data_IF_345419874047
#
_entry.id   IF_345419874047
#
_cell.length_a   1.000
_cell.length_b   1.000
_cell.length_c   1.000
_cell.angle_alpha   90.00
_cell.angle_beta   90.00
_cell.angle_gamma   90.00
#
_symmetry.space_group_name_H-M   'P 1'
#
loop_
_entity.id
_entity.type
_entity.pdbx_description
1 polymer ?
#
# COMPACT_ATOMS: atom_id res chain seq x y z
N UNK A 1 15.65 5.33 -10.82
CA UNK A 1 15.01 5.28 -10.59
C UNK A 1 14.86 6.14 -9.30
N UNK A 2 13.77 7.07 -8.97
CA UNK A 2 13.00 8.25 -8.57
C UNK A 2 13.42 7.90 -7.20
N UNK A 3 14.29 8.66 -6.96
CA UNK A 3 14.58 8.92 -4.79
C UNK A 3 13.52 9.11 -4.54
N UNK A 4 12.97 10.44 -4.89
CA UNK A 4 11.12 10.64 -4.32
C UNK A 4 10.62 9.59 -4.33
N UNK A 5 10.68 8.82 -5.28
CA UNK A 5 9.70 7.82 -5.32
C UNK A 5 9.76 6.62 -4.22
N UNK A 6 11.22 6.11 -4.00
CA UNK A 6 11.42 5.55 -3.44
C UNK A 6 11.53 5.98 -1.74
N UNK A 7 11.49 7.04 -1.78
CA UNK A 7 11.15 7.56 0.16
C UNK A 7 9.76 7.50 0.21
N UNK A 8 8.81 8.02 -0.64
CA UNK A 8 7.59 7.86 -0.78
C UNK A 8 7.02 6.48 -0.14
N UNK A 9 7.63 5.15 -1.05
CA UNK A 9 6.86 4.06 -0.70
C UNK A 9 7.15 3.78 0.50
N UNK A 10 8.80 3.95 0.95
CA UNK A 10 9.31 3.49 2.16
C UNK A 10 8.21 4.30 3.66
N UNK A 11 7.85 5.02 3.15
CA UNK A 11 7.36 6.19 4.37
C UNK A 11 5.61 5.67 4.41
N UNK A 12 5.38 5.25 3.28
CA UNK A 12 3.74 4.58 3.51
C UNK A 12 3.87 3.47 3.00
N UNK A 13 4.37 2.46 2.93
CA UNK A 13 4.19 0.96 2.63
C UNK A 13 4.59 0.64 4.34
N UNK A 14 5.62 1.80 5.08
CA UNK A 14 6.05 1.35 6.20
C UNK A 14 5.02 1.61 7.54
N UNK A 15 4.68 2.53 8.04
CA UNK A 15 4.27 3.40 8.54
C UNK A 15 2.73 3.45 9.15
N UNK A 16 1.90 3.24 8.19
CA UNK A 16 0.55 3.17 8.39
C UNK A 16 0.19 1.30 9.50
N UNK A 17 1.14 0.48 9.17
CA UNK A 17 0.30 -0.56 9.35
C UNK A 17 0.76 -1.17 11.11
N UNK A 18 2.49 -0.48 11.09
CA UNK A 18 2.80 -0.73 12.64
C UNK A 18 2.51 0.01 13.57
N UNK A 19 1.98 0.80 13.13
CA UNK A 19 1.53 2.24 14.29
C UNK A 19 0.10 2.81 14.51
N UNK A 20 -0.94 1.50 14.06
CA UNK A 20 -2.34 1.05 14.15
C UNK A 20 -2.75 1.96 15.66
N UNK A 21 -3.30 3.16 15.57
CA UNK A 21 -3.21 3.78 17.25
C UNK A 21 -2.37 3.87 18.02
N UNK A 22 -1.07 3.61 17.73
CA UNK A 22 -0.21 3.19 18.71
C UNK A 22 0.35 4.88 19.09
N UNK A 23 0.62 5.80 17.82
CA UNK A 23 1.39 6.51 17.75
C UNK A 23 0.85 8.03 16.99
N UNK A 24 -0.09 8.13 17.39
CA UNK A 24 -1.07 9.64 16.48
C UNK A 24 0.11 10.44 16.16
N UNK A 25 1.19 10.81 16.98
CA UNK A 25 2.12 11.65 17.23
C UNK A 25 3.29 11.60 15.47
N UNK A 26 3.64 10.13 14.97
CA UNK A 26 4.24 10.10 13.92
C UNK A 26 3.48 10.25 12.28
N UNK A 27 2.05 9.60 13.24
CA UNK A 27 0.86 9.68 11.55
C UNK A 27 0.81 11.23 11.30
N UNK A 28 0.89 12.21 12.53
CA UNK A 28 0.99 13.64 12.20
C UNK A 28 1.54 14.21 11.89
N UNK A 29 3.21 13.61 12.05
CA UNK A 29 4.41 14.33 11.22
C UNK A 29 4.40 14.07 9.96
N UNK A 30 3.91 12.29 9.97
CA UNK A 30 3.91 12.12 8.30
C UNK A 30 3.15 12.75 7.56
N UNK A 31 2.11 13.45 7.70
CA UNK A 31 0.61 13.80 7.22
C UNK A 31 1.28 15.19 6.97
N UNK A 32 1.89 15.82 7.64
CA UNK A 32 2.58 17.32 7.65
C UNK A 32 4.05 17.26 6.67
N UNK A 33 4.34 16.33 6.84
CA UNK A 33 5.79 16.20 5.69
C UNK A 33 5.14 16.22 4.31
N UNK A 34 3.97 15.28 4.09
CA UNK A 34 3.44 14.92 2.91
C UNK A 34 2.17 16.65 2.59
N UNK A 35 1.98 16.77 3.46
CA UNK A 35 1.18 18.19 3.05
C UNK A 35 2.16 19.43 2.57
N UNK A 36 3.22 19.53 3.28
CA UNK A 36 4.27 20.18 2.85
C UNK A 36 5.20 20.04 1.39
N UNK A 37 5.53 18.34 1.38
CA UNK A 37 6.08 18.28 -0.07
C UNK A 37 4.51 17.98 -1.22
N UNK A 38 3.58 18.11 -0.71
CA UNK A 38 2.17 17.94 -2.33
C UNK A 38 2.47 19.64 -2.37
N UNK A 39 2.80 20.82 -1.80
CA UNK A 39 3.09 22.01 -2.59
C UNK A 39 4.42 22.22 -3.33
N UNK A 40 5.08 21.01 -3.71
CA UNK A 40 5.83 20.81 -4.50
C UNK A 40 5.09 20.36 -6.07
N UNK A 41 4.53 20.72 -7.01
CA UNK A 41 3.87 20.73 -8.41
C UNK A 41 4.80 19.09 -8.79
N UNK A 42 5.81 18.98 -8.80
CA UNK A 42 6.29 17.92 -9.69
C UNK A 42 6.05 16.89 -8.09
N UNK A 43 6.77 16.86 -7.24
CA UNK A 43 5.99 15.80 -6.44
C UNK A 43 4.52 15.61 -6.12
N UNK A 44 3.74 16.56 -6.41
CA UNK A 44 2.69 16.06 -6.21
C UNK A 44 1.95 15.15 -7.63
N UNK A 45 2.55 15.30 -8.87
CA UNK A 45 2.87 14.94 -10.29
C UNK A 45 2.74 13.22 -9.87
N UNK A 46 4.40 13.03 -9.31
CA UNK A 46 4.55 11.90 -8.80
C UNK A 46 4.20 11.03 -7.86
N UNK A 47 3.90 11.83 -6.76
CA UNK A 47 2.54 11.15 -5.41
C UNK A 47 1.36 10.86 -6.77
N UNK A 48 0.46 11.36 -7.26
CA UNK A 48 -0.69 10.91 -7.95
C UNK A 48 -0.21 10.05 -9.27
N UNK A 49 0.87 9.88 -9.03
CA UNK A 49 0.87 8.70 -10.23
C UNK A 49 1.60 7.55 -9.57
N UNK A 50 1.59 7.43 -8.57
CA UNK A 50 2.15 5.89 -8.20
C UNK A 50 1.07 5.91 -6.66
N UNK A 51 -0.06 6.25 -6.84
CA UNK A 51 -1.32 6.55 -5.86
C UNK A 51 -1.84 5.18 -5.91
N UNK A 52 -2.43 4.66 -7.24
CA UNK A 52 -2.67 3.55 -7.58
C UNK A 52 -1.86 1.91 -6.95
N UNK A 53 -0.64 1.91 -6.92
CA UNK A 53 0.01 1.13 -6.35
C UNK A 53 0.08 0.94 -5.17
N UNK A 54 0.16 2.23 -4.50
CA UNK A 54 0.19 2.57 -2.87
C UNK A 54 -1.14 1.80 -2.51
N UNK A 55 -2.19 2.47 -3.14
CA UNK A 55 -3.92 1.85 -2.63
C UNK A 55 -3.41 0.29 -2.31
N UNK A 56 -3.01 -0.15 -3.50
CA UNK A 56 -2.79 -1.70 -3.68
C UNK A 56 -2.55 -2.73 -2.58
N UNK A 57 -1.01 -1.54 -2.33
CA UNK A 57 -0.31 -2.32 -0.85
C UNK A 57 -1.05 -2.02 0.20
N UNK A 58 -1.72 -1.03 0.40
CA UNK A 58 -2.77 -0.42 1.17
C UNK A 58 -3.37 -1.78 2.05
N UNK A 59 -4.02 -1.67 0.77
CA UNK A 59 -5.29 -2.88 0.65
C UNK A 59 -5.11 -4.44 1.23
N UNK A 60 -3.78 -4.75 0.75
CA UNK A 60 -3.23 -6.26 1.29
C UNK A 60 -2.59 -6.04 2.40
N UNK A 61 -2.28 -5.03 2.61
CA UNK A 61 -1.57 -4.74 3.73
C UNK A 61 -2.30 -5.21 5.28
N UNK A 62 -3.48 -3.96 5.13
CA UNK A 62 -4.84 -3.88 5.74
C UNK A 62 -5.58 -4.93 6.00
N UNK A 63 -5.81 -5.63 4.69
CA UNK A 63 -6.50 -7.09 4.81
C UNK A 63 -6.03 -7.79 5.93
N UNK A 64 -4.96 -8.21 5.45
CA UNK A 64 -3.58 -9.18 6.25
C UNK A 64 -3.56 -9.04 8.11
N UNK A 65 -3.38 -7.56 7.80
CA UNK A 65 -3.08 -7.62 9.54
C UNK A 65 -4.31 -6.99 10.37
N UNK A 66 -5.33 -7.02 10.05
CA UNK A 66 -7.42 -7.15 10.54
C UNK A 66 -7.16 -8.14 10.34
N UNK A 67 -6.79 -9.26 9.96
CA UNK A 67 -7.09 -10.28 10.43
C UNK A 67 -5.91 -11.75 11.44
N UNK A 68 -4.73 -10.59 11.91
CA UNK A 68 -3.89 -11.11 12.07
C UNK A 68 -3.15 -11.96 11.73
N UNK A 69 -3.19 -12.05 10.67
CA UNK A 69 -2.03 -12.92 9.68
C UNK A 69 -1.29 -12.59 9.36
N UNK A 70 0.24 -13.20 9.19
CA UNK A 70 0.87 -13.14 8.75
C UNK A 70 1.43 -13.18 7.38
N UNK A 71 2.42 -12.61 6.71
CA UNK A 71 2.60 -13.02 5.80
C UNK A 71 3.03 -14.29 5.02
N UNK A 72 3.64 -15.33 6.05
CA UNK A 72 3.77 -16.75 5.85
C UNK A 72 2.17 -17.58 6.21
N UNK A 73 1.63 -16.69 6.63
CA UNK A 73 0.29 -17.83 6.91
C UNK A 73 -0.73 -16.94 5.47
N UNK A 74 -0.48 -15.35 5.27
CA UNK A 74 -1.14 -15.57 3.66
C UNK A 74 -0.37 -16.74 2.72
N UNK A 75 0.56 -16.46 2.72
CA UNK A 75 1.41 -17.47 1.58
C UNK A 75 0.17 -18.62 1.77
N UNK A 76 0.64 -19.53 3.03
CA UNK A 76 0.06 -20.64 2.96
C UNK A 76 -1.44 -20.87 2.59
N UNK A 77 -2.36 -20.03 2.89
CA UNK A 77 -3.55 -19.64 2.43
C UNK A 77 -4.15 -19.88 1.31
N UNK A 78 -3.11 -18.88 0.13
CA UNK A 78 -3.19 -18.41 -1.18
C UNK A 78 -2.37 -18.97 -2.10
N UNK A 79 -1.48 -20.31 -1.56
CA UNK A 79 -0.51 -20.58 -2.11
C UNK A 79 0.69 -20.05 -3.22
N UNK A 80 0.73 -18.79 -2.49
CA UNK A 80 1.68 -17.87 -3.41
C UNK A 80 2.58 -17.35 -2.51
N UNK A 81 4.19 -17.59 -2.82
CA UNK A 81 5.33 -17.78 -2.35
C UNK A 81 5.11 -16.58 -1.46
N UNK A 82 5.82 -16.67 0.16
CA UNK A 82 5.91 -15.97 0.95
C UNK A 82 6.75 -14.45 0.31
N UNK A 83 7.82 -14.73 -0.56
CA UNK A 83 8.61 -13.89 -1.10
C UNK A 83 7.84 -13.01 -2.12
N UNK A 84 7.20 -13.78 -2.74
CA UNK A 84 6.36 -12.61 -3.58
C UNK A 84 5.32 -11.78 -3.11
N UNK A 85 4.92 -12.38 -1.51
CA UNK A 85 3.89 -11.61 -1.10
C UNK A 85 4.81 -9.83 -0.46
N UNK A 86 6.13 -10.38 -0.31
CA UNK A 86 6.41 -9.06 0.61
C UNK A 86 6.96 -8.65 -0.65
N UNK A 87 7.41 -8.58 -1.62
CA UNK A 87 7.44 -8.38 -2.99
C UNK A 87 6.40 -7.18 -3.09
N UNK A 88 5.08 -8.20 -3.26
CA UNK A 88 3.96 -6.94 -3.68
C UNK A 88 3.48 -5.54 -2.08
N UNK A 89 3.90 -6.50 -0.86
CA UNK A 89 3.63 -5.56 0.00
C UNK A 89 4.57 -4.22 0.20
N UNK A 90 5.94 -4.36 -0.24
CA UNK A 90 7.27 -3.37 -0.47
C UNK A 90 6.62 -2.44 -1.64
N UNK A 91 6.17 -2.91 -2.45
CA UNK A 91 6.14 -2.00 -3.91
C UNK A 91 6.77 -2.13 -5.06
N UNK A 92 7.81 -3.60 -4.96
CA UNK A 92 8.47 -3.92 -5.99
C UNK A 92 8.11 -4.77 -6.70
N UNK A 93 6.71 -5.22 -6.69
CA UNK A 93 5.78 -5.87 -7.53
C UNK A 93 4.54 -5.26 -7.52
N UNK A 94 4.36 -5.48 -9.37
CA UNK A 94 2.83 -5.36 -9.53
C UNK A 94 1.90 -6.43 -9.46
N UNK A 95 1.07 -6.08 -8.98
CA UNK A 95 0.49 -7.66 -9.18
C UNK A 95 -0.71 -7.63 -10.42
N UNK A 96 -1.00 -8.57 -10.90
CA UNK A 96 -2.05 -8.94 -11.94
C UNK A 96 -3.09 -9.68 -11.26
N UNK A 97 -4.45 -9.07 -11.91
CA UNK A 97 -5.91 -8.98 -11.38
C UNK A 97 -5.99 -10.59 -10.87
N UNK A 98 -5.11 -11.60 -11.61
CA UNK A 98 -5.53 -12.77 -11.16
C UNK A 98 -4.78 -13.08 -9.73
N UNK A 99 -4.11 -12.51 -9.38
CA UNK A 99 -3.22 -12.04 -7.94
C UNK A 99 -3.98 -12.12 -7.19
N UNK A 100 -4.32 -10.21 -7.53
CA UNK A 100 -5.20 -9.58 -6.16
C UNK A 100 -6.41 -10.64 -6.43
N UNK A 101 -7.18 -11.43 -7.22
CA UNK A 101 -8.55 -12.32 -6.74
C UNK A 101 -7.73 -13.43 -5.87
N UNK A 102 -6.51 -14.09 -5.90
CA UNK A 102 -6.10 -15.09 -5.40
C UNK A 102 -6.08 -14.56 -3.73
N UNK A 103 -5.39 -13.25 -3.96
CA UNK A 103 -5.00 -12.88 -2.42
C UNK A 103 -6.47 -12.38 -1.41
N UNK A 104 -7.48 -12.05 -2.34
CA UNK A 104 -8.67 -11.68 -2.09
C UNK A 104 -9.56 -12.83 -1.12
N UNK A 105 -9.70 -13.82 -2.20
CA UNK A 105 -9.84 -15.61 -1.57
C UNK A 105 -9.42 -15.85 -0.48
N UNK A 106 -8.02 -15.71 -0.42
CA UNK A 106 -7.19 -16.35 0.53
C UNK A 106 -7.31 -15.52 1.99
N UNK A 107 -7.89 -14.18 2.02
CA UNK A 107 -8.40 -13.51 3.01
C UNK A 107 -9.82 -13.24 3.15
N UNK A 108 -10.55 -14.55 2.57
CA UNK A 108 -12.07 -14.06 2.46
C UNK A 108 -12.71 -13.36 2.46
N UNK A 109 -12.62 -12.45 1.42
CA UNK A 109 -12.79 -10.48 0.92
C UNK A 109 -13.40 -11.13 -0.84
N UNK A 110 -13.61 -10.30 -0.87
CA UNK A 110 -14.25 -10.06 -2.29
C UNK A 110 -13.04 -8.69 -3.17
N UNK A 111 -12.77 -9.15 -4.44
CA UNK A 111 -12.01 -8.26 -4.88
C UNK A 111 -13.05 -6.84 -5.62
N UNK A 112 -12.57 -5.54 -5.23
CA UNK A 112 -13.45 -4.55 -5.72
C UNK A 112 -13.09 -3.84 -6.53
N UNK A 113 -12.67 -3.28 -7.61
CA UNK A 113 -11.26 -2.62 -8.66
C UNK A 113 -12.56 -1.39 -9.03
N UNK A 114 -12.88 -0.04 -9.18
CA UNK A 114 -13.27 0.81 -9.71
C UNK A 114 -12.61 2.24 -9.91
N UNK A 115 -12.96 2.80 -11.23
CA UNK A 115 -12.84 3.94 -11.82
C UNK A 115 -13.20 5.05 -11.18
N UNK A 116 -12.74 6.27 -10.36
CA UNK A 116 -12.94 7.43 -9.76
C UNK A 116 -12.34 8.55 -10.47
N UNK A 117 -14.19 9.58 -10.44
CA UNK A 117 -13.04 10.54 -11.25
C UNK A 117 -12.30 11.38 -10.47
N UNK A 118 -11.35 12.46 -11.25
CA UNK A 118 -10.32 13.35 -11.16
C UNK A 118 -10.64 14.31 -10.35
N UNK A 119 -10.42 14.42 -8.80
CA UNK A 119 -10.93 15.86 -8.89
C UNK A 119 -10.23 16.95 -9.46
N UNK A 120 -11.09 18.04 -9.58
CA UNK A 120 -10.29 19.18 -10.30
C UNK A 120 -9.80 20.18 -9.24
N UNK A 121 -8.54 20.48 -9.75
CA UNK A 121 -7.71 21.55 -8.65
C UNK A 121 -8.44 22.66 -8.76
#
# INVERSE_FOLDING_TARGET
>A
MDVKRNKMFDNMAYIPYNYKGKDIRIMKTLQKYLDEQMKDPEFRKEYEAIQPEMDIIRAIVDARISQNMTQKELAERTGINQADISKLENGTRNPSVNLLKRLADGLGMALKIEFVPKQKA
#
